data_IF_562033051606
#
_entry.id   IF_562033051606
#
_cell.length_a   1.000
_cell.length_b   1.000
_cell.length_c   1.000
_cell.angle_alpha   90.00
_cell.angle_beta   90.00
_cell.angle_gamma   90.00
#
_symmetry.space_group_name_H-M   'P 1'
#
loop_
_entity.id
_entity.type
_entity.pdbx_description
1 polymer ?
#
# COMPACT_ATOMS: atom_id res chain seq x y z
N UNK A 1 17.21 1.77 1.13
CA UNK A 1 16.03 3.43 1.68
C UNK A 1 16.01 4.04 2.65
N UNK A 2 17.37 3.82 3.24
CA UNK A 2 18.21 4.80 4.11
C UNK A 2 17.58 6.37 3.90
N UNK A 3 17.17 6.96 4.44
CA UNK A 3 17.25 8.33 4.00
C UNK A 3 15.80 8.85 3.27
N UNK A 4 15.35 7.69 2.24
CA UNK A 4 14.11 7.95 1.59
C UNK A 4 13.01 8.54 2.37
N UNK A 5 12.08 9.37 1.50
CA UNK A 5 10.93 9.59 1.85
C UNK A 5 9.50 8.93 1.02
N UNK A 6 9.46 8.15 2.28
CA UNK A 6 8.00 7.16 0.99
C UNK A 6 6.59 7.84 2.04
N UNK A 7 5.77 7.85 0.67
CA UNK A 7 4.54 7.68 1.35
C UNK A 7 3.51 6.51 0.82
N UNK A 8 2.91 5.29 1.99
CA UNK A 8 1.88 5.01 1.99
C UNK A 8 0.01 5.59 2.18
N UNK A 9 -0.22 5.04 0.68
CA UNK A 9 -1.62 5.30 0.88
C UNK A 9 -2.34 4.05 1.38
N UNK A 10 -3.65 4.38 2.04
CA UNK A 10 -4.12 2.93 2.83
C UNK A 10 -3.33 1.98 4.10
N UNK A 11 -2.24 3.30 4.57
CA UNK A 11 -1.59 2.81 5.74
C UNK A 11 -2.15 1.54 6.16
N UNK A 12 -3.12 2.00 6.94
CA UNK A 12 -4.15 0.72 8.07
C UNK A 12 -4.65 -0.15 7.37
N UNK A 13 -4.72 -0.27 6.33
CA UNK A 13 -5.43 -2.16 5.43
C UNK A 13 -4.61 -3.04 4.85
N UNK A 14 -4.99 -3.89 4.56
CA UNK A 14 -4.82 -5.15 4.39
C UNK A 14 -2.71 -5.44 3.89
N UNK A 15 -1.75 -4.66 2.94
CA UNK A 15 -1.09 -4.39 3.04
C UNK A 15 -0.39 -3.46 3.06
N UNK A 16 -1.16 -1.77 3.46
CA UNK A 16 -0.60 -0.83 3.88
C UNK A 16 0.34 -1.27 5.27
N UNK A 17 -0.31 -1.77 6.18
CA UNK A 17 -0.05 -1.83 7.42
C UNK A 17 1.72 -2.65 7.70
N UNK A 18 1.75 -3.36 6.69
CA UNK A 18 3.20 -4.43 6.80
C UNK A 18 3.92 -3.48 5.90
N UNK A 19 3.78 -2.23 5.04
CA UNK A 19 4.66 -1.40 3.62
C UNK A 19 5.36 -0.66 4.67
N UNK A 20 4.30 -0.13 5.65
CA UNK A 20 4.86 1.39 6.52
C UNK A 20 6.37 0.62 7.42
N UNK A 21 5.46 -0.81 8.40
CA UNK A 21 7.01 -1.31 8.71
C UNK A 21 8.63 -1.72 7.92
N UNK A 22 8.19 -1.89 6.89
CA UNK A 22 9.20 -2.27 5.90
C UNK A 22 10.19 -1.47 5.84
N UNK A 23 9.12 0.21 5.05
CA UNK A 23 9.99 1.32 5.24
C UNK A 23 10.97 1.05 5.97
N UNK A 24 9.84 1.75 7.48
CA UNK A 24 10.65 1.68 8.60
C UNK A 24 12.11 0.88 9.33
N UNK A 25 11.76 -0.26 8.71
CA UNK A 25 13.12 -1.60 8.75
C UNK A 25 14.07 -1.10 8.04
N UNK A 26 13.87 -0.53 7.19
CA UNK A 26 14.80 0.12 5.79
C UNK A 26 15.59 0.85 6.10
N UNK A 27 15.10 2.20 7.06
CA UNK A 27 15.82 3.33 7.28
C UNK A 27 14.61 4.66 6.26
N UNK A 28 13.64 4.52 6.26
CA UNK A 28 12.97 5.30 5.66
C UNK A 28 12.06 6.00 6.43
N UNK A 29 11.57 7.58 6.06
CA UNK A 29 10.65 8.52 6.99
C UNK A 29 9.78 8.19 6.01
N UNK A 30 8.42 7.86 6.95
CA UNK A 30 7.33 7.58 6.28
C UNK A 30 6.34 8.24 6.65
N UNK A 31 5.53 8.84 5.37
CA UNK A 31 4.14 9.56 5.55
C UNK A 31 3.21 8.68 5.33
N UNK A 32 2.26 8.53 5.83
CA UNK A 32 0.92 7.58 5.98
C UNK A 32 -0.44 8.00 6.27
N UNK A 33 -1.29 8.11 5.10
CA UNK A 33 -2.69 8.88 4.66
C UNK A 33 -3.11 7.39 5.74
N UNK A 34 -4.33 7.54 6.33
CA UNK A 34 -4.62 6.68 6.71
C UNK A 34 -6.47 7.50 7.19
N UNK A 35 -7.50 6.74 7.99
CA UNK A 35 -8.52 7.49 8.41
C UNK A 35 -8.08 8.00 9.62
N UNK A 36 -8.55 8.89 10.55
CA UNK A 36 -8.40 9.53 11.89
C UNK A 36 -8.28 8.38 13.31
N UNK A 37 -9.34 7.39 13.03
CA UNK A 37 -9.79 6.40 13.56
C UNK A 37 -8.10 5.47 14.21
N UNK A 38 -7.52 5.46 12.84
CA UNK A 38 -6.43 4.46 12.78
C UNK A 38 -5.11 5.27 13.53
N UNK A 39 -5.09 6.50 13.70
CA UNK A 39 -4.00 7.00 14.52
C UNK A 39 -2.79 6.36 15.11
N UNK A 40 -3.30 6.06 16.30
CA UNK A 40 -2.83 5.15 17.23
C UNK A 40 -2.10 4.02 16.57
N UNK A 41 -2.87 3.12 15.75
CA UNK A 41 -2.25 1.98 14.79
C UNK A 41 -1.31 2.35 13.75
N UNK A 42 -1.62 3.27 13.01
CA UNK A 42 -0.16 3.37 12.01
C UNK A 42 0.82 4.05 12.94
N UNK A 43 0.49 5.12 13.88
CA UNK A 43 1.95 5.79 14.77
C UNK A 43 2.57 4.48 15.46
N UNK A 44 1.77 3.20 16.04
CA UNK A 44 2.41 2.23 16.33
C UNK A 44 3.37 1.87 15.66
N UNK A 45 3.21 1.61 14.09
CA UNK A 45 4.12 0.52 12.98
C UNK A 45 5.63 1.39 12.92
N UNK A 46 5.20 2.92 13.43
CA UNK A 46 6.45 3.60 12.87
C UNK A 46 6.04 4.45 12.35
N UNK A 47 4.82 4.92 11.56
CA UNK A 47 4.36 6.08 10.53
C UNK A 47 5.31 7.33 11.67
N UNK A 48 6.02 8.78 10.57
CA UNK A 48 6.96 9.60 10.90
C UNK A 48 5.84 10.54 10.92
N UNK A 49 4.73 10.62 9.53
CA UNK A 49 4.00 11.64 9.67
C UNK A 49 2.33 10.94 9.17
N UNK A 50 1.86 11.59 9.57
CA UNK A 50 0.25 10.37 9.57
C UNK A 50 -0.82 12.09 9.15
N UNK A 51 -1.07 11.89 7.77
CA UNK A 51 -2.24 12.50 7.06
C UNK A 51 -3.67 11.86 7.46
N UNK A 52 -4.93 12.38 7.34
CA UNK A 52 -6.35 11.97 7.75
C UNK A 52 -7.07 11.89 6.45
N UNK A 53 -7.30 11.49 5.87
CA UNK A 53 -8.17 11.43 4.48
C UNK A 53 -9.66 12.18 5.01
N UNK A 54 -10.19 11.57 5.99
CA UNK A 54 -11.10 11.82 6.46
C UNK A 54 -11.81 13.26 7.35
N UNK A 55 -10.47 13.76 7.86
CA UNK A 55 -10.30 15.35 8.71
C UNK A 55 -10.07 16.24 7.50
N UNK A 56 -9.20 15.80 6.72
CA UNK A 56 -8.71 16.72 5.29
C UNK A 56 -9.35 17.00 4.68
N UNK A 57 -9.69 18.99 4.09
CA UNK A 57 -10.41 19.40 3.27
C UNK A 57 -9.76 19.18 2.09
N UNK A 58 -8.37 19.12 1.84
CA UNK A 58 -7.90 18.78 0.43
C UNK A 58 -6.06 17.82 1.09
N UNK A 59 -6.24 16.91 0.49
CA UNK A 59 -4.94 16.03 1.02
C UNK A 59 -4.24 15.68 0.29
N UNK A 60 -3.82 16.74 -1.10
CA UNK A 60 -3.50 16.70 -1.62
C UNK A 60 -2.22 18.21 -1.20
N UNK A 61 -2.79 19.03 -0.49
CA UNK A 61 -2.42 20.24 0.03
C UNK A 61 -1.38 19.88 0.82
N UNK A 62 -2.17 18.70 1.91
CA UNK A 62 -1.38 18.09 3.12
C UNK A 62 0.01 17.89 2.36
N UNK A 63 -0.38 16.76 1.48
CA UNK A 63 1.01 15.85 1.08
C UNK A 63 1.98 17.23 0.69
N UNK A 64 1.66 18.28 -0.24
CA UNK A 64 2.64 19.21 -0.23
C UNK A 64 3.20 19.86 0.91
N UNK A 65 2.66 20.11 1.94
CA UNK A 65 3.05 20.72 2.61
C UNK A 65 3.80 19.67 3.73
N UNK A 66 3.59 18.35 3.79
CA UNK A 66 4.92 17.62 4.13
C UNK A 66 5.93 17.56 3.29
N UNK A 67 5.38 17.19 1.47
CA UNK A 67 7.26 17.68 1.05
C UNK A 67 7.56 18.94 0.92
N UNK A 68 7.29 19.88 1.36
CA UNK A 68 7.84 21.42 1.70
C UNK A 68 8.65 21.52 2.95
N UNK A 69 8.54 20.40 3.84
CA UNK A 69 9.27 19.96 5.50
C UNK A 69 10.40 18.79 5.25
N UNK A 70 9.78 17.75 4.09
CA UNK A 70 10.88 16.84 4.14
C UNK A 70 11.51 16.31 2.44
N UNK A 71 11.12 17.13 1.57
CA UNK A 71 11.32 16.63 0.15
C UNK A 71 10.40 16.04 -0.19
N UNK A 72 10.31 15.83 -2.04
CA UNK A 72 9.41 15.05 -2.35
C UNK A 72 9.68 13.61 -2.22
N UNK A 73 8.42 12.90 -2.31
CA UNK A 73 8.75 11.22 -2.44
C UNK A 73 9.00 10.54 -2.94
N UNK A 74 10.23 9.88 -2.46
CA UNK A 74 10.86 8.92 -3.73
C UNK A 74 10.56 7.37 -3.94
N UNK A 75 9.22 7.40 -2.90
CA UNK A 75 8.30 6.19 -3.04
C UNK A 75 7.09 6.41 -2.81
N UNK A 76 6.00 5.89 -3.86
CA UNK A 76 4.82 5.93 -3.42
C UNK A 76 4.15 4.42 -3.13
N UNK A 77 3.61 3.93 -2.30
CA UNK A 77 3.34 2.68 -2.42
C UNK A 77 1.41 3.38 -2.25
N UNK A 78 0.58 2.60 -2.98
CA UNK A 78 -0.68 3.42 -3.40
C UNK A 78 -1.36 1.72 -3.40
N UNK A 79 -2.46 1.69 -2.35
CA UNK A 79 -3.47 0.61 -2.40
C UNK A 79 -4.85 1.12 -2.01
N UNK A 80 -5.31 2.25 -2.58
CA UNK A 80 -6.08 2.70 -2.32
C UNK A 80 -6.93 3.12 -3.55
N UNK A 81 -6.17 3.86 -4.68
CA UNK A 81 -6.27 4.09 -6.33
C UNK A 81 -6.97 2.62 -6.56
N UNK A 82 -8.25 3.21 -7.05
CA UNK A 82 -9.04 1.92 -8.13
C UNK A 82 -9.56 2.39 -8.81
N UNK A 83 -10.21 1.73 -10.06
CA UNK A 83 -11.22 2.34 -11.25
C UNK A 83 -12.41 2.07 -10.88
N UNK A 84 -12.95 1.13 -9.43
CA UNK A 84 -14.23 1.45 -9.68
C UNK A 84 -14.65 2.54 -9.07
N UNK A 85 -16.10 3.21 -9.37
CA UNK A 85 -16.72 4.75 -9.75
C UNK A 85 -17.12 4.57 -8.40
N UNK A 86 -17.11 3.78 -7.55
CA UNK A 86 -17.18 4.05 -6.10
C UNK A 86 -15.79 4.70 -5.05
N UNK A 87 -14.82 4.51 -6.09
CA UNK A 87 -13.47 4.69 -5.75
C UNK A 87 -12.70 5.82 -6.07
N UNK A 88 -13.71 7.00 -7.11
CA UNK A 88 -13.23 8.02 -7.91
C UNK A 88 -13.09 9.32 -6.97
N UNK A 89 -13.32 9.35 -5.52
CA UNK A 89 -12.82 10.22 -4.54
C UNK A 89 -11.55 10.02 -4.50
N UNK A 90 -11.27 8.73 -4.11
CA UNK A 90 -9.80 8.51 -3.92
C UNK A 90 -8.83 7.86 -4.97
N UNK A 91 -8.88 8.30 -6.43
CA UNK A 91 -8.46 7.93 -6.92
C UNK A 91 -6.85 8.82 -7.53
N UNK A 92 -5.97 8.61 -6.15
CA UNK A 92 -4.88 9.20 -5.95
C UNK A 92 -3.81 9.50 -6.86
N UNK A 93 -3.52 8.03 -7.63
CA UNK A 93 -2.57 8.33 -8.40
C UNK A 93 -3.08 8.95 -9.85
N UNK A 94 -4.06 9.27 -10.48
CA UNK A 94 -4.42 10.15 -11.07
C UNK A 94 -4.08 11.81 -10.78
N UNK A 95 -4.44 12.07 -9.37
CA UNK A 95 -4.59 13.44 -8.63
C UNK A 95 -3.16 13.81 -8.36
N UNK A 96 -1.95 12.86 -7.86
CA UNK A 96 -1.24 13.17 -7.05
C UNK A 96 -0.60 13.42 -8.44
N UNK A 97 -0.33 12.42 -9.54
CA UNK A 97 0.30 12.80 -10.73
C UNK A 97 0.10 14.32 -11.87
N UNK A 98 -1.31 14.54 -11.39
CA UNK A 98 -1.85 15.69 -12.11
C UNK A 98 -1.56 16.91 -11.46
N UNK A 99 -1.36 17.08 -10.13
CA UNK A 99 -1.45 18.06 -9.40
C UNK A 99 0.18 18.93 -9.15
N UNK A 100 0.75 18.74 -10.33
CA UNK A 100 2.37 19.26 -10.10
C UNK A 100 3.45 18.29 -10.22
N UNK A 101 4.39 18.22 -11.04
CA UNK A 101 5.12 17.17 -10.66
C UNK A 101 6.96 17.38 -10.17
N UNK A 102 6.40 17.64 -8.47
CA UNK A 102 7.17 18.42 -7.64
C UNK A 102 6.97 17.18 -6.20
N UNK A 103 5.47 16.54 -5.93
CA UNK A 103 5.59 15.48 -5.15
C UNK A 103 5.87 14.05 -4.96
N UNK A 104 6.60 13.70 -6.58
CA UNK A 104 7.38 12.64 -6.49
C UNK A 104 8.28 13.06 -7.16
N UNK A 105 9.83 12.07 -7.16
CA UNK A 105 10.61 12.26 -7.54
C UNK A 105 11.31 11.18 -8.04
N UNK A 106 10.61 9.75 -7.40
CA UNK A 106 10.95 8.49 -7.52
C UNK A 106 9.62 7.52 -7.86
N UNK A 107 10.25 6.56 -7.07
CA UNK A 107 8.41 5.66 -8.11
C UNK A 107 7.30 5.65 -7.01
N UNK A 108 6.51 5.46 -8.37
CA UNK A 108 4.84 5.79 -7.80
C UNK A 108 4.17 3.96 -8.06
N UNK A 109 4.22 2.95 -6.50
CA UNK A 109 3.83 1.77 -7.32
C UNK A 109 2.52 1.74 -6.98
N UNK A 110 1.22 1.40 -7.89
CA UNK A 110 -0.02 1.13 -7.67
C UNK A 110 -0.20 -0.72 -7.52
N UNK A 111 -0.89 -1.06 -6.43
CA UNK A 111 -1.11 -2.36 -6.09
C UNK A 111 -2.86 -2.07 -6.63
N UNK A 112 -3.43 -3.15 -7.94
CA UNK A 112 -4.63 -3.17 -8.08
C UNK A 112 -4.60 -1.89 -10.17
N UNK A 113 -3.81 -2.10 -10.65
CA UNK A 113 -3.79 -1.11 -11.27
C UNK A 113 -5.41 -1.41 -12.92
N UNK A 114 -4.87 -0.26 -14.12
CA UNK A 114 -6.01 -0.25 -14.70
C UNK A 114 -5.60 -1.30 -15.81
N UNK A 115 -7.03 -1.67 -16.63
CA UNK A 115 -6.63 -2.57 -17.89
C UNK A 115 -5.97 -2.35 -18.61
N UNK A 116 -5.51 -1.45 -18.95
CA UNK A 116 -4.10 -0.84 -19.56
C UNK A 116 -2.93 -0.96 -19.21
N UNK A 117 -2.76 -0.70 -17.84
CA UNK A 117 -1.69 -1.21 -17.11
C UNK A 117 -1.59 -3.14 -17.10
N UNK A 118 -2.64 -3.91 -17.46
CA UNK A 118 -2.58 -4.90 -17.39
C UNK A 118 -1.96 -5.17 -18.95
N UNK A 119 -2.29 -4.98 -19.86
CA UNK A 119 -2.16 -4.64 -21.12
C UNK A 119 -0.22 -4.46 -21.15
N UNK A 120 0.81 -3.85 -20.50
CA UNK A 120 1.26 -3.21 -20.52
C UNK A 120 2.41 -4.44 -19.75
N UNK A 121 1.88 -4.56 -18.99
CA UNK A 121 2.16 -5.97 -17.74
C UNK A 121 2.93 -6.80 -18.81
N UNK A 122 1.77 -7.16 -19.92
CA UNK A 122 1.98 -8.72 -21.02
C UNK A 122 2.52 -8.22 -22.41
N UNK A 123 2.89 -7.18 -22.27
CA UNK A 123 4.14 -6.43 -22.99
C UNK A 123 5.27 -6.93 -22.83
N UNK A 124 5.99 -5.86 -21.67
CA UNK A 124 7.39 -6.49 -21.14
C UNK A 124 7.05 -7.79 -20.52
N UNK A 125 6.12 -8.55 -19.91
CA UNK A 125 6.45 -10.08 -19.78
C UNK A 125 6.52 -10.69 -20.58
N UNK A 126 5.92 -10.74 -22.10
CA UNK A 126 6.53 -11.77 -23.34
C UNK A 126 7.09 -10.95 -24.29
N UNK A 127 7.46 -9.61 -24.17
CA UNK A 127 8.61 -9.03 -25.06
C UNK A 127 10.09 -8.53 -24.68
N UNK A 128 9.76 -8.31 -23.30
CA UNK A 128 10.82 -7.47 -22.28
C UNK A 128 10.66 -6.27 -22.80
N UNK A 129 9.97 -6.24 -23.24
CA UNK A 129 10.10 -4.18 -23.57
C UNK A 129 9.02 -3.35 -22.50
N UNK A 130 9.94 -2.14 -21.66
CA UNK A 130 9.28 -1.39 -20.42
C UNK A 130 8.29 -0.38 -20.88
N UNK A 131 7.19 -0.04 -21.51
CA UNK A 131 6.70 1.06 -21.55
C UNK A 131 5.92 1.43 -21.00
N UNK A 132 5.92 1.06 -19.82
CA UNK A 132 5.34 2.11 -18.37
C UNK A 132 6.21 3.62 -18.23
N UNK A 133 5.03 4.40 -18.17
CA UNK A 133 5.82 5.84 -18.10
C UNK A 133 7.40 5.77 -16.60
N UNK A 134 8.22 6.67 -17.15
CA UNK A 134 9.34 6.70 -16.21
C UNK A 134 8.57 6.77 -14.76
N UNK A 135 9.09 5.41 -14.04
CA UNK A 135 8.90 5.77 -12.33
C UNK A 135 7.36 5.49 -12.20
N UNK A 136 6.59 4.29 -13.04
CA UNK A 136 5.99 3.67 -12.67
C UNK A 136 6.23 1.87 -12.95
N UNK A 137 5.32 1.26 -11.99
CA UNK A 137 5.38 -0.38 -11.97
C UNK A 137 4.19 -0.79 -12.04
N UNK A 138 3.31 -1.72 -12.83
CA UNK A 138 2.71 -2.61 -11.59
C UNK A 138 2.99 -3.93 -11.11
N UNK A 139 2.49 -3.93 -9.62
CA UNK A 139 2.67 -4.72 -9.12
C UNK A 139 2.17 -5.89 -9.62
N UNK A 140 3.17 -6.91 -10.57
CA UNK A 140 2.59 -8.75 -11.15
C UNK A 140 3.01 -9.00 -12.40
N UNK A 141 4.63 -8.54 -12.37
CA UNK A 141 4.98 -9.23 -14.01
C UNK A 141 5.59 -10.10 -14.00
N UNK A 142 6.84 -10.08 -12.90
CA UNK A 142 7.66 -11.04 -12.59
C UNK A 142 8.29 -10.48 -11.39
N UNK A 143 8.48 -11.62 -10.16
CA UNK A 143 9.51 -11.15 -8.92
C UNK A 143 10.69 -12.06 -8.89
N UNK A 144 11.96 -11.87 -9.71
CA UNK A 144 13.00 -12.29 -9.85
C UNK A 144 13.63 -12.31 -8.43
N UNK A 145 14.28 -13.28 -7.95
CA UNK A 145 14.61 -13.40 -6.45
C UNK A 145 13.33 -13.32 -5.27
N UNK A 146 12.56 -13.35 -5.40
CA UNK A 146 11.24 -13.72 -4.54
C UNK A 146 11.80 -14.05 -3.34
N UNK A 147 12.15 -15.68 -3.24
CA UNK A 147 12.42 -16.39 -2.69
C UNK A 147 13.29 -15.66 -1.30
N UNK A 148 14.32 -15.12 -2.12
CA UNK A 148 15.36 -14.19 -1.20
C UNK A 148 14.56 -12.79 -0.54
N UNK A 149 13.91 -12.66 -0.87
CA UNK A 149 12.82 -11.36 -0.31
C UNK A 149 11.61 -11.93 0.55
N UNK A 150 11.20 -12.80 0.58
CA UNK A 150 10.41 -13.78 1.17
C UNK A 150 11.18 -14.11 2.57
N UNK A 151 12.14 -14.87 2.30
CA UNK A 151 13.19 -15.20 3.22
C UNK A 151 14.02 -13.72 4.49
N UNK A 152 13.95 -12.72 4.02
CA UNK A 152 14.07 -11.92 4.25
C UNK A 152 13.22 -10.95 5.41
N UNK A 153 11.53 -10.96 4.73
CA UNK A 153 10.32 -11.13 5.60
C UNK A 153 10.35 -12.05 6.63
N UNK A 154 10.33 -13.47 6.23
CA UNK A 154 10.62 -14.42 7.16
C UNK A 154 11.33 -14.05 8.64
N UNK A 155 12.77 -13.34 8.25
CA UNK A 155 13.47 -13.33 9.16
C UNK A 155 12.83 -12.10 10.16
N UNK A 156 12.53 -10.87 9.25
CA UNK A 156 12.43 -9.78 9.68
C UNK A 156 10.83 -10.06 10.82
N UNK A 157 9.67 -11.09 10.55
CA UNK A 157 8.78 -11.70 11.70
C UNK A 157 9.48 -12.51 12.46
N UNK A 158 10.47 -13.44 12.81
CA UNK A 158 10.76 -14.18 13.72
C UNK A 158 11.72 -12.84 14.91
N UNK A 159 12.02 -12.30 14.10
CA UNK A 159 13.14 -11.30 14.61
C UNK A 159 12.18 -10.61 15.64
N UNK A 160 11.22 -10.33 15.33
CA UNK A 160 9.60 -9.56 16.36
C UNK A 160 9.79 -8.26 15.51
N UNK A 161 10.54 -7.68 14.39
CA UNK A 161 10.74 -6.26 13.70
C UNK A 161 9.27 -6.04 12.83
N UNK A 162 8.59 -7.37 12.24
CA UNK A 162 7.73 -7.14 11.47
C UNK A 162 6.41 -7.87 11.83
N UNK A 163 5.35 -7.54 11.93
CA UNK A 163 4.42 -7.29 12.37
C UNK A 163 3.02 -7.63 11.43
N UNK A 164 2.51 -8.93 11.45
CA UNK A 164 1.33 -8.39 10.29
C UNK A 164 -0.12 -9.01 11.39
N UNK A 165 -0.56 -7.66 11.33
CA UNK A 165 -1.93 -7.64 11.73
C UNK A 165 -2.97 -8.43 11.34
N UNK A 166 -3.64 -9.47 11.81
CA UNK A 166 -4.90 -9.80 11.57
C UNK A 166 -6.04 -9.37 12.30
N UNK A 167 -7.03 -8.83 11.43
CA UNK A 167 -8.36 -8.11 11.57
C UNK A 167 -9.31 -9.35 12.18
N UNK A 168 -9.12 -10.46 11.64
CA UNK A 168 -10.31 -11.43 11.53
C UNK A 168 -9.80 -12.61 11.03
N UNK A 169 -10.44 -13.57 12.02
CA UNK A 169 -9.97 -15.24 11.06
C UNK A 169 -11.98 -15.69 10.60
N UNK A 170 -11.68 -15.96 9.95
CA UNK A 170 -13.01 -16.80 9.58
C UNK A 170 -13.08 -18.22 8.84
N UNK A 171 -13.90 -19.29 9.28
CA UNK A 171 -13.47 -20.29 8.97
C UNK A 171 -13.24 -21.05 7.31
N UNK A 172 -13.32 -21.50 6.63
CA UNK A 172 -13.20 -22.36 5.38
C UNK A 172 -14.79 -22.71 5.11
N UNK A 173 -15.89 -21.54 5.45
CA UNK A 173 -17.34 -22.35 5.07
C UNK A 173 -17.71 -21.21 4.16
N UNK A 174 -18.65 -21.17 3.40
CA UNK A 174 -20.01 -20.54 2.69
C UNK A 174 -20.04 -19.33 3.61
N UNK A 175 -20.70 -19.56 4.70
CA UNK A 175 -20.53 -18.18 5.48
C UNK A 175 -19.83 -17.84 5.68
N UNK A 176 -18.64 -17.86 6.44
CA UNK A 176 -17.43 -17.06 6.99
C UNK A 176 -16.55 -16.88 5.48
N UNK A 177 -16.74 -17.30 3.95
CA UNK A 177 -16.02 -16.69 3.07
C UNK A 177 -16.95 -15.66 2.93
N UNK A 178 -18.80 -15.86 2.60
CA UNK A 178 -19.05 -13.90 2.78
C UNK A 178 -19.12 -13.28 4.19
N UNK A 179 -18.98 -13.68 5.02
CA UNK A 179 -18.69 -12.67 6.05
C UNK A 179 -17.27 -11.91 5.83
N UNK A 180 -15.89 -12.94 5.54
CA UNK A 180 -14.92 -11.85 4.77
C UNK A 180 -14.58 -10.89 4.02
N UNK A 181 -15.83 -11.54 3.12
CA UNK A 181 -15.84 -10.13 1.54
C UNK A 181 -16.82 -9.19 2.19
N UNK A 182 -17.72 -9.24 2.79
CA UNK A 182 -18.22 -8.27 3.72
C UNK A 182 -17.45 -7.47 4.54
N UNK A 183 -16.65 -7.83 5.34
CA UNK A 183 -15.96 -7.50 6.25
C UNK A 183 -14.80 -6.69 5.10
N UNK A 184 -14.28 -7.29 4.17
CA UNK A 184 -13.34 -6.51 3.52
C UNK A 184 -13.98 -5.39 2.60
N UNK A 185 -15.54 -5.63 1.93
CA UNK A 185 -16.00 -4.31 1.19
C UNK A 185 -16.43 -3.80 1.67
N UNK A 186 -16.70 -3.65 2.94
CA UNK A 186 -17.00 -2.69 4.60
C UNK A 186 -16.07 -0.81 4.39
N UNK A 187 -14.90 -1.47 3.86
CA UNK A 187 -13.49 -0.79 4.18
C UNK A 187 -13.12 -0.05 5.45
N UNK A 188 -13.72 -1.11 6.64
CA UNK A 188 -13.58 -0.41 8.06
C UNK A 188 -12.05 -1.50 8.45
N UNK A 189 -11.86 -2.46 7.90
CA UNK A 189 -10.93 -3.72 8.09
C UNK A 189 -9.62 -2.88 8.49
N UNK A 190 -8.73 -3.15 9.36
CA UNK A 190 -7.20 -2.72 9.78
C UNK A 190 -6.44 -4.07 9.78
N UNK A 191 -5.61 -4.41 9.04
CA UNK A 191 -5.29 -5.36 8.76
C UNK A 191 -5.29 -6.55 7.93
N UNK A 192 -5.20 -7.47 8.30
CA UNK A 192 -5.46 -8.76 7.49
C UNK A 192 -6.77 -9.99 7.81
N UNK A 193 -7.76 -9.65 6.83
CA UNK A 193 -8.41 -11.08 7.15
C UNK A 193 -8.14 -12.38 6.60
N UNK A 194 -7.79 -13.33 7.22
CA UNK A 194 -7.53 -14.67 7.08
C UNK A 194 -8.73 -15.97 7.34
N UNK A 195 -8.26 -16.58 6.16
CA UNK A 195 -9.40 -18.13 5.88
C UNK A 195 -8.55 -18.83 6.58
N UNK A 196 -9.55 -19.57 7.85
CA UNK A 196 -8.71 -20.81 8.05
C UNK A 196 -9.38 -22.01 7.71
N UNK A 197 -8.16 -22.41 6.74
CA UNK A 197 -8.78 -23.55 6.33
C UNK A 197 -8.82 -24.84 7.55
N UNK A 198 -10.13 -25.70 7.28
CA UNK A 198 -10.85 -26.77 8.31
C UNK A 198 -9.16 -27.96 8.24
N UNK A 199 -9.04 -28.51 8.77
CA UNK A 199 -7.99 -29.40 9.01
C UNK A 199 -8.92 -30.51 9.02
N UNK A 200 -8.92 -30.95 7.86
CA UNK A 200 -9.39 -32.45 7.80
C UNK A 200 -8.59 -33.37 8.66
N UNK A 201 -8.67 -33.92 9.87
CA UNK A 201 -8.02 -35.22 11.13
C UNK A 201 -7.97 -36.28 10.12
#
# INVERSE_FOLDING_TARGET
>A
MVGQHVLVLGASGGTGHVAVQIAKIKGARVTAVTSSRNADFVKGLGADEILFYDLSTNILEDLHIVTLRHGPFDLVFDSVSSHDLRDANFAYETRIRNTKPKLITGMYILIGGIVTDWVLAHIKRFFGIDWFAKGRQLFWVRFPDSTRRLESLRQFCEANQLKVTIANRMPFTEEGIQEAFRLQMNRRTVGKIIIEMISEK
#
